data_IF_090430570805
#
_entry.id   IF_090430570805
#
_cell.length_a   1.000
_cell.length_b   1.000
_cell.length_c   1.000
_cell.angle_alpha   90.00
_cell.angle_beta   90.00
_cell.angle_gamma   90.00
#
_symmetry.space_group_name_H-M   'P 1'
#
loop_
_entity.id
_entity.type
_entity.pdbx_description
1 polymer ?
#
# COMPACT_ATOMS: atom_id res chain seq x y z
N UNK A 1 -13.99 3.93 19.75
CA UNK A 1 -14.90 4.53 19.30
C UNK A 1 -14.39 4.55 17.54
N UNK A 2 -15.60 4.51 16.42
CA UNK A 2 -14.64 4.25 15.02
C UNK A 2 -13.98 5.86 14.45
N UNK A 3 -13.04 5.33 14.12
CA UNK A 3 -12.11 6.16 13.36
C UNK A 3 -12.48 6.60 12.25
N UNK A 4 -12.41 7.76 11.35
CA UNK A 4 -12.77 8.40 10.25
C UNK A 4 -11.72 7.75 8.93
N UNK A 5 -11.88 7.11 8.21
CA UNK A 5 -11.15 6.65 6.94
C UNK A 5 -10.44 7.98 6.37
N UNK A 6 -11.33 8.94 6.00
CA UNK A 6 -11.36 9.86 5.48
C UNK A 6 -12.04 11.47 6.09
N UNK A 7 -11.29 12.69 5.67
CA UNK A 7 -12.15 14.05 6.20
C UNK A 7 -11.74 15.17 4.89
N UNK A 8 -12.44 15.92 4.56
CA UNK A 8 -13.00 16.42 3.68
C UNK A 8 -14.22 17.07 3.70
N UNK A 9 -14.62 17.77 2.03
CA UNK A 9 -15.78 18.29 2.09
C UNK A 9 -16.50 17.73 1.10
N UNK A 10 -18.19 18.12 1.09
CA UNK A 10 -18.53 18.05 -0.38
C UNK A 10 -18.98 19.32 -0.80
N UNK A 11 -18.88 19.84 -1.85
CA UNK A 11 -19.33 20.84 -2.86
C UNK A 11 -20.63 21.26 -3.72
N UNK A 12 -21.53 21.69 -3.45
CA UNK A 12 -22.28 21.95 -4.71
C UNK A 12 -22.67 23.27 -4.67
N UNK A 13 -22.68 23.57 -5.83
CA UNK A 13 -22.69 25.32 -6.31
C UNK A 13 -21.96 26.17 -5.22
N UNK A 14 -22.62 26.90 -4.63
CA UNK A 14 -21.46 27.91 -3.45
C UNK A 14 -21.81 27.42 -2.30
N UNK A 15 -22.09 25.63 -2.17
CA UNK A 15 -22.28 25.45 -0.47
C UNK A 15 -21.16 24.43 -0.15
N UNK A 16 -20.55 24.69 0.16
CA UNK A 16 -19.11 23.66 0.62
C UNK A 16 -19.68 23.22 2.76
N UNK A 17 -19.80 21.72 3.22
CA UNK A 17 -20.15 21.15 3.78
C UNK A 17 -19.05 20.31 4.31
N UNK A 18 -18.16 20.50 5.66
CA UNK A 18 -17.45 19.49 5.51
C UNK A 18 -18.22 17.91 6.17
N UNK A 19 -17.24 17.02 5.79
CA UNK A 19 -17.99 15.49 6.01
C UNK A 19 -16.99 14.49 6.85
N UNK A 20 -17.22 13.61 6.99
CA UNK A 20 -16.24 12.29 7.88
C UNK A 20 -16.76 10.91 7.11
N UNK A 21 -15.87 10.13 6.65
CA UNK A 21 -15.79 8.78 6.19
C UNK A 21 -15.60 8.00 6.90
N UNK A 22 -16.88 7.02 7.30
CA UNK A 22 -16.55 5.86 8.01
C UNK A 22 -16.98 4.53 7.51
N UNK A 23 -16.05 3.33 7.43
CA UNK A 23 -16.26 2.51 6.83
C UNK A 23 -17.65 1.65 7.56
N UNK A 24 -18.59 1.49 6.74
CA UNK A 24 -19.68 0.14 7.03
C UNK A 24 -19.57 -1.02 7.45
N UNK A 25 -18.44 -1.51 6.89
CA UNK A 25 -18.27 -2.81 7.50
C UNK A 25 -16.90 -2.75 7.73
N UNK A 26 -16.45 -4.00 8.48
CA UNK A 26 -15.22 -4.39 8.84
C UNK A 26 -14.71 -5.63 8.89
N UNK A 27 -13.94 -6.04 7.81
CA UNK A 27 -13.41 -7.31 7.36
C UNK A 27 -12.28 -7.96 8.31
N UNK A 28 -12.69 -8.78 9.42
CA UNK A 28 -11.97 -9.32 10.19
C UNK A 28 -11.34 -10.69 9.78
N UNK A 29 -10.24 -10.25 9.17
CA UNK A 29 -9.33 -11.59 9.01
C UNK A 29 -8.54 -11.96 10.05
N UNK A 30 -8.44 -13.33 10.25
CA UNK A 30 -7.30 -13.81 10.98
C UNK A 30 -5.64 -13.81 10.66
N UNK A 31 -4.61 -14.07 10.68
CA UNK A 31 -3.47 -13.45 10.16
C UNK A 31 -2.84 -14.87 11.06
N UNK A 32 -2.23 -16.12 10.29
CA UNK A 32 -1.13 -16.43 10.80
C UNK A 32 0.14 -16.58 10.95
N UNK A 33 0.96 -16.73 11.46
CA UNK A 33 2.64 -16.88 11.58
C UNK A 33 2.51 -17.83 11.28
N UNK A 34 3.67 -18.45 10.39
CA UNK A 34 4.45 -19.64 10.22
C UNK A 34 5.15 -20.10 11.18
N UNK A 35 5.12 -20.96 11.59
CA UNK A 35 5.54 -21.96 12.30
C UNK A 35 6.45 -22.86 12.32
N UNK A 36 7.65 -23.44 12.73
CA UNK A 36 8.08 -24.57 12.51
C UNK A 36 7.86 -25.21 13.48
N UNK A 37 6.91 -26.61 12.81
CA UNK A 37 5.99 -27.89 13.70
C UNK A 37 6.87 -28.74 14.67
N UNK A 38 8.62 -28.58 14.40
CA UNK A 38 8.89 -29.17 15.19
C UNK A 38 9.74 -28.46 16.75
N UNK A 39 9.68 -27.34 16.65
CA UNK A 39 10.31 -26.54 17.59
C UNK A 39 9.42 -25.48 18.31
N UNK A 40 8.00 -25.05 17.35
CA UNK A 40 6.84 -24.47 17.42
C UNK A 40 7.49 -22.66 17.51
N UNK A 41 8.91 -22.41 17.00
CA UNK A 41 9.34 -21.36 17.04
C UNK A 41 9.05 -20.49 15.59
N UNK A 42 8.56 -19.48 15.64
CA UNK A 42 7.92 -18.41 14.77
C UNK A 42 9.19 -18.86 13.48
N UNK A 43 8.76 -18.99 12.25
CA UNK A 43 9.46 -18.48 11.07
C UNK A 43 9.82 -17.12 10.94
N UNK A 44 11.26 -16.91 10.68
CA UNK A 44 11.73 -15.51 10.45
C UNK A 44 12.24 -15.82 8.72
N UNK A 45 11.87 -14.82 8.11
CA UNK A 45 12.52 -14.72 6.53
C UNK A 45 13.26 -13.53 6.10
N UNK A 46 13.90 -13.59 5.24
CA UNK A 46 15.07 -12.76 4.72
C UNK A 46 14.83 -12.70 3.14
N UNK A 47 15.33 -11.63 3.08
CA UNK A 47 15.30 -10.93 1.47
C UNK A 47 16.81 -11.64 0.63
N UNK A 48 17.13 -12.38 0.13
CA UNK A 48 18.47 -12.48 -0.69
C UNK A 48 18.23 -12.48 -2.16
N UNK A 49 19.16 -12.17 -2.18
CA UNK A 49 19.85 -11.67 -3.81
C UNK A 49 19.92 -12.95 -4.42
N UNK A 50 19.00 -12.72 -5.77
CA UNK A 50 19.29 -14.67 -6.69
C UNK A 50 20.42 -14.49 -7.51
N UNK A 51 21.31 -13.70 -7.58
CA UNK A 51 22.71 -13.51 -8.10
C UNK A 51 23.47 -14.25 -7.74
N UNK A 52 23.93 -14.06 -6.19
CA UNK A 52 24.87 -14.27 -5.30
C UNK A 52 24.37 -15.04 -3.68
N UNK A 53 23.16 -14.32 -2.98
CA UNK A 53 22.51 -15.12 -2.36
C UNK A 53 23.05 -14.46 -0.92
N UNK A 54 23.52 -13.00 -1.12
CA UNK A 54 23.85 -12.16 0.16
C UNK A 54 21.85 -11.67 0.12
N UNK A 55 22.32 -11.15 1.40
CA UNK A 55 20.92 -10.82 2.24
C UNK A 55 21.05 -9.39 1.84
N UNK A 56 19.32 -9.06 1.33
CA UNK A 56 19.54 -8.16 0.80
C UNK A 56 18.60 -7.12 1.45
N UNK A 57 19.25 -5.58 2.11
CA UNK A 57 18.48 -5.22 3.20
C UNK A 57 17.22 -4.07 2.40
N UNK A 58 16.23 -3.58 3.42
CA UNK A 58 15.09 -3.12 2.74
C UNK A 58 15.03 -2.04 1.92
N UNK A 59 15.95 -1.05 2.23
CA UNK A 59 16.13 0.36 1.06
C UNK A 59 16.77 -0.03 0.00
N UNK A 60 17.46 -1.06 0.00
CA UNK A 60 17.87 -1.80 -1.53
C UNK A 60 17.12 -2.73 -2.50
N UNK A 61 15.74 -2.75 -2.16
CA UNK A 61 14.74 -3.15 -2.66
C UNK A 61 14.19 -2.22 -3.43
N UNK A 62 14.69 -2.28 -4.86
CA UNK A 62 13.35 -1.65 -6.06
C UNK A 62 12.45 -2.80 -6.57
N UNK A 63 11.02 -1.91 -6.97
CA UNK A 63 10.31 -2.27 -7.70
C UNK A 63 10.97 -3.12 -9.34
N UNK A 64 10.89 -3.93 -9.71
CA UNK A 64 10.98 -3.76 -11.20
C UNK A 64 9.92 -4.57 -12.05
N UNK A 65 9.65 -4.33 -13.21
CA UNK A 65 8.70 -5.05 -14.12
C UNK A 65 9.76 -5.78 -15.29
N UNK A 66 9.22 -7.35 -15.26
CA UNK A 66 9.97 -8.16 -16.26
C UNK A 66 9.86 -8.31 -17.77
N UNK A 67 9.97 -7.19 -18.83
CA UNK A 67 10.00 -6.80 -20.21
C UNK A 67 10.58 -8.27 -20.78
N UNK A 68 11.70 -8.73 -20.70
CA UNK A 68 11.80 -10.23 -21.24
C UNK A 68 12.71 -11.12 -20.51
N UNK A 69 13.05 -12.01 -20.46
CA UNK A 69 13.39 -12.86 -19.35
C UNK A 69 14.91 -12.34 -18.89
N UNK A 70 15.29 -12.77 -17.56
CA UNK A 70 15.96 -12.04 -16.97
C UNK A 70 16.35 -9.85 -17.68
N UNK A 71 15.73 -9.39 -18.03
CA UNK A 71 15.09 -8.17 -18.20
C UNK A 71 14.07 -7.34 -17.57
N UNK A 72 14.61 -6.30 -16.62
CA UNK A 72 13.82 -5.64 -16.06
C UNK A 72 13.52 -4.28 -15.90
N UNK A 73 12.86 -3.46 -15.98
CA UNK A 73 12.96 -1.82 -15.88
C UNK A 73 12.25 -1.47 -14.52
N UNK A 74 13.17 -1.10 -13.82
CA UNK A 74 13.43 -0.58 -12.28
C UNK A 74 12.03 0.63 -12.47
N UNK A 75 11.06 0.51 -11.44
CA UNK A 75 10.23 1.89 -11.58
C UNK A 75 10.63 2.28 -10.22
N UNK A 76 11.12 3.49 -10.49
CA UNK A 76 11.29 4.42 -8.90
C UNK A 76 10.16 4.54 -8.21
N UNK A 77 10.40 4.93 -7.03
CA UNK A 77 9.24 5.21 -5.54
C UNK A 77 8.34 6.51 -6.73
N UNK A 78 9.44 7.21 -6.86
CA UNK A 78 9.52 8.75 -7.05
C UNK A 78 8.81 9.30 -8.11
N UNK A 79 8.79 8.01 -9.22
CA UNK A 79 7.96 8.03 -10.36
C UNK A 79 6.54 7.45 -10.27
N UNK A 80 6.51 6.82 -9.34
CA UNK A 80 4.94 6.55 -8.94
C UNK A 80 3.80 7.33 -8.24
N UNK A 81 4.90 7.93 -7.07
CA UNK A 81 4.38 9.05 -6.96
C UNK A 81 3.72 10.56 -7.53
N UNK A 82 4.67 11.03 -8.66
CA UNK A 82 4.54 11.89 -9.60
C UNK A 82 3.01 11.39 -10.52
N UNK A 83 2.68 9.92 -11.05
CA UNK A 83 1.91 9.84 -11.59
C UNK A 83 0.75 9.82 -10.94
N UNK A 84 0.69 9.97 -9.49
CA UNK A 84 -0.59 9.23 -8.69
C UNK A 84 -1.41 10.62 -9.09
N UNK A 85 -2.78 10.98 -9.57
CA UNK A 85 -3.32 12.43 -9.05
C UNK A 85 -3.51 12.48 -8.32
N UNK A 86 -3.31 14.17 -8.05
CA UNK A 86 -3.78 15.10 -6.74
C UNK A 86 -4.57 14.73 -6.20
N UNK A 87 -4.27 14.27 -4.62
CA UNK A 87 -5.44 13.86 -3.86
C UNK A 87 -5.77 14.90 -3.25
N UNK A 88 -7.16 15.27 -4.09
CA UNK A 88 -8.08 16.11 -3.19
C UNK A 88 -8.80 15.82 -2.24
N UNK A 89 -9.49 16.71 -1.81
CA UNK A 89 -10.01 17.03 -0.10
C UNK A 89 -11.70 16.75 -0.01
N UNK A 90 -11.98 17.50 -1.94
CA UNK A 90 -13.02 17.58 -1.68
C UNK A 90 -13.83 16.75 -2.54
N UNK A 91 -15.30 16.75 -2.68
CA UNK A 91 -15.82 15.73 -3.36
C UNK A 91 -16.82 16.89 -4.30
N UNK A 92 -16.84 16.98 -5.45
CA UNK A 92 -17.69 17.41 -6.49
C UNK A 92 -18.81 16.58 -7.00
N UNK A 93 -19.97 17.53 -6.89
CA UNK A 93 -21.06 16.69 -7.18
C UNK A 93 -21.59 17.26 -8.05
N UNK A 94 -20.77 16.59 -9.36
CA UNK A 94 -22.48 17.27 -11.35
C UNK A 94 -23.78 16.90 -11.41
N UNK A 95 -24.30 17.17 -11.76
CA UNK A 95 -25.62 16.59 -12.22
C UNK A 95 -26.03 15.57 -12.91
#
# INVERSE_FOLDING_TARGET
MARAIWSGSISFGLVNIPIRLYPAVSKKSVSFHQVDSKTGSRVKMQRVSAADGSEVPYEQIVKGYEMSPDHYVLIDPDELDALDPEATRTIDIEE
#
